data_IF_229585833570
#
_entry.id   IF_229585833570
#
_cell.length_a   1.000
_cell.length_b   1.000
_cell.length_c   1.000
_cell.angle_alpha   90.00
_cell.angle_beta   90.00
_cell.angle_gamma   90.00
#
_symmetry.space_group_name_H-M   'P 1'
#
loop_
_entity.id
_entity.type
_entity.pdbx_description
1 polymer ?
#
# COMPACT_ATOMS: atom_id res chain seq x y z
N UNK A 1 4.49 12.51 9.10
CA UNK A 1 3.54 11.45 8.72
C UNK A 1 2.23 11.50 9.31
N UNK A 2 1.12 11.73 8.25
CA UNK A 2 -0.25 11.99 8.73
C UNK A 2 -0.55 13.36 8.36
N UNK A 3 0.50 13.47 7.49
CA UNK A 3 -0.55 15.43 6.68
C UNK A 3 -0.78 14.43 5.30
N UNK A 4 -1.55 15.93 4.40
CA UNK A 4 -1.46 15.17 2.91
C UNK A 4 -0.51 14.98 2.41
N UNK A 5 0.88 15.26 2.65
CA UNK A 5 2.40 15.05 1.77
C UNK A 5 2.44 13.40 1.46
N UNK A 6 1.99 12.53 3.10
CA UNK A 6 2.04 11.06 2.59
C UNK A 6 0.52 11.02 1.18
N UNK A 7 -0.41 11.43 1.31
CA UNK A 7 -1.18 11.08 0.43
C UNK A 7 -1.24 11.41 -1.45
N UNK A 8 -0.76 12.65 -1.00
CA UNK A 8 0.09 13.50 -2.84
C UNK A 8 1.43 12.31 -3.08
N UNK A 9 2.06 12.15 -2.20
CA UNK A 9 3.15 10.64 -2.78
C UNK A 9 2.47 10.31 -2.51
N UNK A 10 1.72 8.78 -2.39
CA UNK A 10 1.07 8.12 -2.33
C UNK A 10 0.51 8.01 -4.22
N UNK A 11 -0.55 9.25 -3.98
CA UNK A 11 -1.14 9.41 -5.44
C UNK A 11 -0.23 9.80 -6.46
N UNK A 12 0.86 10.27 -6.57
CA UNK A 12 1.77 10.25 -7.69
C UNK A 12 2.69 9.07 -7.78
N UNK A 13 3.01 8.23 -6.78
CA UNK A 13 3.53 6.97 -6.92
C UNK A 13 2.84 6.06 -7.85
N UNK A 14 1.26 5.82 -6.93
CA UNK A 14 0.58 4.90 -7.81
C UNK A 14 0.04 5.27 -9.28
N UNK A 15 -0.45 6.76 -9.31
CA UNK A 15 -0.49 7.26 -10.83
C UNK A 15 0.70 6.98 -11.83
N UNK A 16 1.62 6.91 -11.34
CA UNK A 16 3.34 6.50 -12.03
C UNK A 16 2.78 5.17 -12.39
N UNK A 17 2.63 4.30 -11.31
CA UNK A 17 2.86 2.71 -11.64
C UNK A 17 1.78 2.09 -12.25
N UNK A 18 0.45 2.58 -12.21
CA UNK A 18 -0.24 1.90 -13.09
C UNK A 18 -0.33 2.57 -14.55
N UNK A 19 0.67 3.36 -14.86
CA UNK A 19 0.88 3.14 -16.41
C UNK A 19 1.51 2.37 -16.70
N UNK A 20 2.26 1.28 -16.59
CA UNK A 20 2.96 0.07 -16.48
C UNK A 20 2.37 -0.94 -16.02
N UNK A 21 1.50 -1.44 -14.84
CA UNK A 21 1.59 -2.32 -14.35
C UNK A 21 -0.15 -2.55 -13.98
N UNK A 22 -0.73 -3.48 -13.98
CA UNK A 22 -2.39 -3.78 -13.57
C UNK A 22 -2.50 -3.65 -12.33
N UNK A 23 -1.64 -4.19 -11.04
CA UNK A 23 -1.46 -4.40 -10.15
C UNK A 23 -0.26 -4.05 -8.96
N UNK A 24 -0.35 -3.66 -8.10
CA UNK A 24 0.61 -3.15 -6.89
C UNK A 24 0.02 -3.91 -6.04
N UNK A 25 1.35 -4.58 -5.15
CA UNK A 25 1.69 -5.43 -3.48
C UNK A 25 2.28 -4.41 -2.66
N UNK A 26 1.05 -4.35 -1.89
CA UNK A 26 2.07 -3.98 -0.70
C UNK A 26 2.11 -5.22 0.64
N UNK A 27 3.63 -4.65 1.32
CA UNK A 27 3.78 -5.53 2.30
C UNK A 27 3.56 -4.65 3.56
N UNK A 28 2.77 -4.97 4.43
CA UNK A 28 2.74 -4.13 5.35
C UNK A 28 2.84 -4.87 7.02
N UNK A 29 3.72 -4.05 7.47
CA UNK A 29 3.60 -4.90 9.18
C UNK A 29 2.36 -5.15 9.93
N UNK A 30 2.74 -6.41 10.42
CA UNK A 30 1.19 -6.49 11.09
C UNK A 30 0.98 -5.30 12.31
N UNK A 31 1.96 -4.54 12.89
CA UNK A 31 1.45 -3.75 13.94
C UNK A 31 1.24 -2.17 13.14
N UNK A 32 1.59 -2.01 12.15
CA UNK A 32 1.80 -0.87 11.58
C UNK A 32 -0.12 -0.75 10.77
N UNK A 33 -0.84 -0.47 12.04
CA UNK A 33 -2.06 -0.30 11.58
C UNK A 33 -2.57 0.66 10.95
N UNK A 34 -1.19 1.89 11.20
CA UNK A 34 -1.84 3.12 10.09
C UNK A 34 -1.83 2.87 9.00
N UNK A 35 -0.65 2.02 8.10
CA UNK A 35 -0.41 2.14 6.88
C UNK A 35 -0.91 1.06 6.19
N UNK A 36 -1.45 -0.24 7.15
CA UNK A 36 -2.87 -1.37 6.70
C UNK A 36 -4.32 0.25 6.82
N UNK A 37 -4.79 0.64 7.13
CA UNK A 37 -6.08 1.36 6.97
C UNK A 37 -5.51 2.60 6.19
N UNK A 38 -4.46 3.16 5.93
CA UNK A 38 -4.13 4.12 4.55
C UNK A 38 -4.39 3.58 3.15
N UNK A 39 -3.51 2.34 3.22
CA UNK A 39 -3.92 1.36 1.97
C UNK A 39 -4.93 1.43 1.69
N UNK A 40 -6.05 0.52 2.84
CA UNK A 40 -7.13 -0.25 2.59
C UNK A 40 -8.22 1.27 2.22
N UNK A 41 -8.25 2.00 2.86
CA UNK A 41 -8.41 3.71 2.24
C UNK A 41 -8.39 3.74 1.07
N UNK A 42 -7.20 3.44 0.40
CA UNK A 42 -6.92 3.94 -0.96
C UNK A 42 -8.01 2.53 -1.83
N UNK A 43 -7.57 2.03 -1.63
CA UNK A 43 -8.60 0.63 -2.54
C UNK A 43 -8.06 -0.83 -2.29
N UNK A 44 -6.89 -0.59 -1.74
CA UNK A 44 -6.40 -1.65 -1.78
C UNK A 44 -7.14 -2.82 -1.03
N UNK A 45 -7.20 -4.65 -1.55
CA UNK A 45 -7.92 -5.74 -0.70
C UNK A 45 -6.63 -6.48 -0.10
N UNK A 46 -6.72 -6.60 1.50
CA UNK A 46 -6.20 -7.39 2.23
C UNK A 46 -5.92 -9.59 1.26
N UNK A 47 -4.89 -9.61 1.31
CA UNK A 47 -4.94 -10.60 -0.05
C UNK A 47 -4.16 -11.83 0.85
N UNK A 48 -3.71 -11.42 2.26
CA UNK A 48 -3.20 -12.47 2.88
C UNK A 48 -1.90 -11.95 3.86
N UNK A 49 -0.82 -12.96 4.49
CA UNK A 49 0.12 -12.62 5.10
C UNK A 49 1.25 -13.80 4.71
N UNK A 50 2.59 -12.54 5.32
CA UNK A 50 3.67 -13.56 4.74
C UNK A 50 4.64 -12.54 5.79
N UNK A 51 5.62 -14.23 6.54
CA UNK A 51 7.09 -14.11 6.67
C UNK A 51 8.29 -13.12 5.65
N UNK A 52 8.49 -11.76 6.13
CA UNK A 52 9.09 -10.92 5.35
C UNK A 52 10.45 -10.47 6.61
N UNK A 53 11.52 -11.19 5.92
CA UNK A 53 12.49 -11.29 6.25
C UNK A 53 13.23 -10.07 6.25
N UNK A 54 13.24 -8.73 7.29
CA UNK A 54 14.03 -7.59 6.72
C UNK A 54 15.68 -7.96 7.69
N UNK A 55 17.08 -7.76 6.95
CA UNK A 55 17.89 -7.88 8.10
C UNK A 55 17.66 -6.65 9.13
N UNK A 56 17.19 -6.01 8.89
CA UNK A 56 17.32 -4.89 10.16
C UNK A 56 15.96 -4.85 10.88
N UNK A 57 14.98 -5.77 10.75
CA UNK A 57 13.80 -5.90 11.31
C UNK A 57 13.01 -6.92 12.39
N UNK A 58 12.70 -6.63 13.87
CA UNK A 58 12.50 -7.94 14.91
C UNK A 58 11.26 -8.32 14.45
N UNK A 59 10.36 -7.33 13.16
CA UNK A 59 8.86 -8.05 13.04
C UNK A 59 8.63 -8.63 11.77
N UNK A 60 8.84 -10.08 12.11
CA UNK A 60 8.79 -10.58 10.09
C UNK A 60 7.68 -10.99 9.60
N UNK A 61 6.19 -10.24 10.57
CA UNK A 61 4.89 -10.67 9.68
C UNK A 61 4.45 -9.30 9.42
N UNK A 62 4.09 -9.57 7.73
CA UNK A 62 3.52 -8.16 7.22
C UNK A 62 2.39 -8.96 6.41
N UNK A 63 1.08 -8.47 6.51
CA UNK A 63 -0.11 -8.32 6.18
C UNK A 63 0.25 -7.99 3.98
N UNK A 64 -0.59 -8.84 3.26
CA UNK A 64 -0.29 -8.65 2.07
C UNK A 64 -1.68 -8.05 1.78
N UNK A 65 -1.22 -6.32 0.90
CA UNK A 65 -2.50 -6.07 0.03
C UNK A 65 -2.64 -5.81 -1.37
N UNK A 66 -2.85 -6.45 -1.75
CA UNK A 66 -3.28 -5.82 -3.51
C UNK A 66 -4.17 -4.49 -3.92
N UNK A 67 -3.55 -3.84 -5.04
CA UNK A 67 -4.60 -2.75 -5.59
C UNK A 67 -4.71 -3.11 -7.08
N UNK A 68 -5.54 -3.02 -8.01
CA UNK A 68 -6.06 -3.22 -9.08
C UNK A 68 -5.95 -1.62 -9.91
N UNK A 69 -5.41 -1.58 -10.78
CA UNK A 69 -6.04 -0.79 -11.74
C UNK A 69 -7.02 0.25 -11.83
N UNK A 70 -7.59 -1.08 -12.30
CA UNK A 70 -9.51 -0.82 -11.95
C UNK A 70 -10.34 -0.06 -10.78
N UNK A 71 -9.52 -0.49 -9.50
CA UNK A 71 -9.59 0.27 -8.49
C UNK A 71 -9.10 1.52 -8.08
N UNK A 72 -8.38 1.61 -8.68
CA UNK A 72 -7.47 2.76 -8.83
C UNK A 72 -8.71 4.56 -9.07
N UNK A 73 -9.54 4.91 -8.48
CA UNK A 73 -9.90 5.82 -8.69
C UNK A 73 -9.07 6.95 -8.53
N UNK A 74 -8.83 7.80 -10.24
CA UNK A 74 -8.13 8.94 -10.27
C UNK A 74 -8.86 9.96 -9.20
N UNK A 75 -8.23 10.42 -8.32
CA UNK A 75 -8.64 11.62 -7.36
C UNK A 75 -8.01 13.04 -8.42
N UNK A 76 -8.64 13.64 -9.11
CA UNK A 76 -8.76 14.82 -9.70
C UNK A 76 -8.13 15.79 -8.03
N UNK A 77 -7.06 16.09 -8.20
CA UNK A 77 -6.55 17.30 -7.18
C UNK A 77 -6.86 18.49 -7.07
#
# INVERSE_FOLDING_TARGET
WGTTYNRALKNLMLNYAFKFVEKVIFYIGVKNIRSQKAIEKLGAKYIGKKEIVYPSENERLSFIYEMDKSTWVRTAV
#
